data_IF_338227144171
#
_entry.id   IF_338227144171
#
_cell.length_a   1.000
_cell.length_b   1.000
_cell.length_c   1.000
_cell.angle_alpha   90.00
_cell.angle_beta   90.00
_cell.angle_gamma   90.00
#
_symmetry.space_group_name_H-M   'P 1'
#
loop_
_entity.id
_entity.type
_entity.pdbx_description
1 polymer ?
#
# COMPACT_ATOMS: atom_id res chain seq x y z
N UNK A 1 -9.08 13.08 0.11
CA UNK A 1 -8.90 12.05 -0.64
C UNK A 1 -7.79 11.04 -0.03
N UNK A 2 -7.13 10.44 -0.01
CA UNK A 2 -6.13 9.24 0.18
C UNK A 2 -6.17 8.06 -1.19
N UNK A 3 -4.79 8.01 -1.01
CA UNK A 3 -4.33 7.64 -2.15
C UNK A 3 -3.53 5.81 -1.60
N UNK A 4 -4.18 4.88 -2.65
CA UNK A 4 -3.62 3.85 -2.04
C UNK A 4 -2.56 2.92 -2.86
N UNK A 5 -1.56 2.47 -3.20
CA UNK A 5 -0.79 1.79 -3.74
C UNK A 5 -0.87 0.76 -4.23
N UNK A 6 -1.27 0.03 -5.20
CA UNK A 6 -1.24 -2.03 -4.56
C UNK A 6 0.76 -2.23 -5.17
N UNK A 7 0.90 -2.95 -3.99
CA UNK A 7 2.38 -3.39 -4.20
C UNK A 7 2.29 -5.21 -3.99
N UNK A 8 2.98 -5.95 -5.37
CA UNK A 8 3.15 -7.04 -5.07
C UNK A 8 4.14 -7.58 -5.14
N UNK A 9 4.45 -8.83 -4.71
CA UNK A 9 5.19 -9.87 -4.49
C UNK A 9 5.78 -10.42 -5.53
N UNK A 10 6.52 -10.27 -6.15
CA UNK A 10 7.16 -11.15 -7.17
C UNK A 10 7.48 -12.88 -7.22
N UNK A 11 7.75 -13.02 -6.20
CA UNK A 11 7.86 -14.63 -5.46
C UNK A 11 6.67 -15.14 -5.16
N UNK A 12 5.61 -14.48 -4.04
CA UNK A 12 4.65 -15.24 -3.56
C UNK A 12 3.19 -15.00 -4.42
N UNK A 13 3.27 -13.71 -4.97
CA UNK A 13 2.13 -12.74 -5.93
C UNK A 13 1.29 -12.42 -4.22
N UNK A 14 1.70 -12.09 -3.16
CA UNK A 14 1.03 -11.79 -2.44
C UNK A 14 0.81 -10.26 -2.61
N UNK A 15 -0.21 -9.56 -2.46
CA UNK A 15 -0.55 -8.08 -2.43
C UNK A 15 -1.22 -7.08 -1.73
N UNK A 16 -0.60 -6.11 -1.31
CA UNK A 16 -0.92 -5.37 -0.76
C UNK A 16 -1.09 -3.69 -0.82
N UNK A 17 -2.16 -2.89 -0.50
CA UNK A 17 -2.31 -1.52 -0.45
C UNK A 17 -2.14 -0.93 0.54
N UNK A 18 -1.30 0.32 0.09
CA UNK A 18 -0.77 1.04 1.41
C UNK A 18 -0.29 2.21 0.54
N UNK A 19 0.07 3.50 1.35
CA UNK A 19 1.21 4.47 0.90
C UNK A 19 2.75 4.43 1.28
N UNK A 20 3.56 4.62 0.82
CA UNK A 20 5.06 4.70 1.00
C UNK A 20 5.03 5.61 1.41
N UNK A 21 4.05 6.90 2.31
CA UNK A 21 4.34 7.91 3.43
C UNK A 21 4.10 7.50 4.54
N UNK A 22 3.69 6.03 4.37
CA UNK A 22 3.14 5.22 5.76
C UNK A 22 1.37 5.96 6.24
N UNK A 23 0.69 7.06 6.22
CA UNK A 23 -0.41 7.56 6.19
C UNK A 23 -0.69 8.57 5.49
N UNK A 24 -2.17 9.00 5.28
CA UNK A 24 -3.17 10.15 4.17
C UNK A 24 -3.95 10.55 4.60
N UNK A 25 -4.17 11.46 4.32
CA UNK A 25 -5.30 12.18 4.84
C UNK A 25 -6.46 12.19 3.50
N UNK A 26 -7.67 11.89 5.02
CA UNK A 26 -8.96 11.65 4.00
C UNK A 26 -10.31 13.17 3.60
N UNK A 27 -10.53 13.04 2.69
CA UNK A 27 -11.69 14.49 2.55
C UNK A 27 -12.25 14.99 4.36
N UNK A 28 -12.85 14.20 4.84
CA UNK A 28 -13.48 14.57 6.07
C UNK A 28 -12.40 15.11 7.11
N UNK A 29 -10.94 14.98 7.08
CA UNK A 29 -10.05 15.60 7.54
C UNK A 29 -9.14 14.61 8.45
N UNK A 30 -9.61 13.41 8.60
CA UNK A 30 -9.29 12.05 9.21
C UNK A 30 -8.15 11.83 8.69
N UNK A 31 -6.84 11.47 9.19
CA UNK A 31 -5.61 10.87 8.74
C UNK A 31 -5.92 8.96 8.69
N UNK A 32 -5.48 8.54 8.14
CA UNK A 32 -5.50 7.25 8.36
C UNK A 32 -3.68 6.76 8.16
N UNK A 33 -3.91 5.75 8.81
CA UNK A 33 -2.31 4.87 8.87
C UNK A 33 -2.97 3.51 7.43
N UNK A 34 -1.74 3.58 6.33
CA UNK A 34 -1.91 2.97 5.44
C UNK A 34 -0.67 2.32 4.99
N UNK A 35 0.63 1.96 5.87
CA UNK A 35 2.04 1.76 5.59
C UNK A 35 2.04 0.53 4.62
N UNK A 36 3.19 0.62 4.16
CA UNK A 36 3.69 -0.69 3.32
C UNK A 36 4.85 -1.49 3.29
N UNK A 37 4.54 -2.52 4.05
CA UNK A 37 5.90 -3.49 4.23
C UNK A 37 7.22 -3.19 3.66
N UNK A 38 7.81 -2.98 4.34
CA UNK A 38 9.57 -3.41 3.43
C UNK A 38 9.66 -4.24 2.55
N UNK A 39 9.35 -5.73 3.18
CA UNK A 39 9.29 -6.97 2.38
C UNK A 39 7.86 -7.65 2.70
N UNK A 40 7.92 -9.08 1.70
CA UNK A 40 6.38 -9.17 1.86
C UNK A 40 6.38 -10.34 3.33
N UNK A 41 5.41 -10.10 3.89
CA UNK A 41 5.40 -10.58 5.26
C UNK A 41 5.04 -12.31 5.12
N UNK A 42 4.64 -12.51 3.89
CA UNK A 42 4.42 -14.40 3.49
C UNK A 42 5.65 -15.06 3.16
N UNK A 43 6.81 -14.32 2.58
CA UNK A 43 8.11 -14.77 2.06
C UNK A 43 9.14 -14.33 2.44
N UNK A 44 9.12 -12.64 2.69
CA UNK A 44 10.23 -12.18 2.97
C UNK A 44 10.80 -11.24 1.35
N UNK A 45 10.17 -11.67 0.32
CA UNK A 45 10.54 -10.92 -0.94
C UNK A 45 10.08 -9.41 -0.66
N UNK A 46 11.11 -9.01 -2.11
CA UNK A 46 10.74 -7.60 -2.41
C UNK A 46 9.43 -7.06 -2.98
N UNK A 47 8.36 -5.96 -2.44
CA UNK A 47 6.87 -5.75 -2.90
C UNK A 47 7.51 -4.90 -3.70
N UNK A 48 6.76 -5.31 -4.90
CA UNK A 48 7.00 -3.87 -5.89
C UNK A 48 6.05 -2.99 -6.52
N UNK A 49 5.70 -1.83 -6.41
CA UNK A 49 4.68 -1.03 -6.96
C UNK A 49 3.96 -1.37 -8.44
N UNK A 50 2.55 -1.84 -8.32
CA UNK A 50 1.83 -1.56 -9.64
C UNK A 50 1.03 -0.87 -10.24
N UNK A 51 0.24 -1.07 -11.46
CA UNK A 51 0.10 0.15 -11.97
C UNK A 51 -1.22 0.11 -11.38
N UNK A 52 -1.92 -0.31 -10.25
CA UNK A 52 -3.19 -0.24 -9.88
C UNK A 52 -3.28 0.59 -8.70
N UNK A 53 -3.85 1.95 -8.63
CA UNK A 53 -4.08 2.46 -7.75
C UNK A 53 -5.62 2.43 -6.85
N UNK A 54 -5.83 2.44 -5.83
CA UNK A 54 -7.13 2.92 -5.35
C UNK A 54 -6.94 4.16 -4.14
N UNK A 55 -8.65 4.93 -4.57
CA UNK A 55 -8.69 6.12 -4.03
C UNK A 55 -9.48 5.69 -2.90
N UNK A 56 -9.53 6.75 -1.72
CA UNK A 56 -10.42 6.34 -1.20
C UNK A 56 -10.39 7.82 -0.03
N UNK A 57 -12.10 7.88 -0.09
CA UNK A 57 -12.33 9.41 0.63
C UNK A 57 -12.96 9.22 1.75
#
# INVERSE_FOLDING_TARGET
MATLFEYKCKKCGYTVNGNPKGKDLLMSGEVIECPVPKKCPECGGELKKTDNVLMVD
#
